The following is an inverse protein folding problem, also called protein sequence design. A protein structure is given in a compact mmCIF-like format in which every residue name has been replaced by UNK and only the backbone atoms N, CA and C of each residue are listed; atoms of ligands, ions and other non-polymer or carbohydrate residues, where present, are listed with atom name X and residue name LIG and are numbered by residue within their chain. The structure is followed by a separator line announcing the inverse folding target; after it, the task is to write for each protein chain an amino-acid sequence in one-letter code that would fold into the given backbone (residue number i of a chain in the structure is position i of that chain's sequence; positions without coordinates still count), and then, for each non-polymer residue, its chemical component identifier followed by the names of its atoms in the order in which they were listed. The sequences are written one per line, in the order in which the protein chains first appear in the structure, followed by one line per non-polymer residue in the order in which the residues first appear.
data_IF_679221775857
#
_entry.id   IF_679221775857
#
_cell.length_a   1.000
_cell.length_b   1.000
_cell.length_c   1.000
_cell.angle_alpha   90.00
_cell.angle_beta   90.00
_cell.angle_gamma   90.00
#
_symmetry.space_group_name_H-M   'P 1'
#
loop_
_entity.id
_entity.type
_entity.pdbx_description
1 polymer ?
#
# COMPACT_ATOMS: atom_id res chain seq x y z
N UNK A 1 4.76 7.90 23.66
CA UNK A 1 3.31 7.65 24.18
C UNK A 1 2.79 7.14 22.74
N UNK A 2 2.76 5.75 22.72
CA UNK A 2 2.03 5.60 21.44
C UNK A 2 0.91 6.52 20.95
N UNK A 3 1.05 6.00 19.75
CA UNK A 3 -0.73 6.54 19.21
C UNK A 3 -0.97 5.69 18.78
N UNK A 4 -2.50 5.13 19.33
CA UNK A 4 -2.81 4.03 18.54
C UNK A 4 -3.59 4.59 17.40
N UNK A 5 -3.13 3.39 16.30
CA UNK A 5 -3.45 3.66 14.79
C UNK A 5 -4.40 2.95 14.62
N UNK A 6 -5.69 3.05 14.38
CA UNK A 6 -6.82 2.21 13.81
C UNK A 6 -6.69 1.67 12.37
N UNK A 7 -6.85 0.29 12.41
CA UNK A 7 -6.88 -0.17 10.70
C UNK A 7 -7.93 0.70 10.45
N UNK A 8 -9.11 0.56 10.90
CA UNK A 8 -10.18 1.57 10.14
C UNK A 8 -10.26 2.97 9.55
N UNK A 9 -9.16 3.45 10.34
CA UNK A 9 -8.74 4.70 9.21
C UNK A 9 -8.05 4.91 8.23
N UNK A 10 -7.68 3.46 7.32
CA UNK A 10 -7.30 3.06 6.33
C UNK A 10 -8.56 2.52 5.69
N UNK A 11 -8.57 2.72 4.05
CA UNK A 11 -9.70 1.62 3.76
C UNK A 11 -9.02 0.60 3.21
N UNK A 12 -8.13 0.10 3.20
CA UNK A 12 -7.36 -1.18 2.63
C UNK A 12 -5.80 -1.22 2.99
N UNK A 13 -5.18 -2.23 2.73
CA UNK A 13 -3.58 -2.56 2.58
C UNK A 13 -2.96 -1.37 1.61
N UNK A 14 -4.06 -1.02 0.76
CA UNK A 14 -3.14 -0.30 -0.31
C UNK A 14 -3.00 1.25 0.31
N UNK A 15 -4.31 1.73 0.57
CA UNK A 15 -3.93 2.56 1.55
C UNK A 15 -2.97 2.75 2.39
N UNK A 16 -2.70 2.04 3.33
CA UNK A 16 -1.74 1.88 4.35
C UNK A 16 -0.63 2.45 3.89
N UNK A 17 0.17 1.90 2.29
CA UNK A 17 0.91 1.60 1.94
C UNK A 17 0.92 3.55 1.19
N UNK A 18 0.29 3.56 0.46
CA UNK A 18 0.39 5.33 0.51
C UNK A 18 0.22 6.16 1.20
N UNK A 19 -0.12 5.70 2.39
CA UNK A 19 0.35 6.79 3.61
C UNK A 19 1.58 6.91 4.17
N UNK A 20 2.20 5.63 4.05
CA UNK A 20 3.73 5.63 4.04
C UNK A 20 4.62 5.90 3.10
N UNK A 21 4.17 6.01 2.06
CA UNK A 21 4.88 6.33 1.08
C UNK A 21 5.00 7.95 0.89
N UNK A 22 3.72 8.60 1.16
CA UNK A 22 3.82 9.64 1.44
C UNK A 22 4.21 10.67 2.28
N UNK A 23 4.11 9.87 3.34
CA UNK A 23 5.05 9.85 4.93
C UNK A 23 6.25 10.48 4.82
N UNK A 24 7.10 9.38 4.13
CA UNK A 24 8.60 9.25 4.26
C UNK A 24 8.59 10.25 2.31
N UNK A 25 8.46 10.59 1.93
CA UNK A 25 8.42 11.53 0.60
C UNK A 25 9.34 10.42 -0.15
N UNK A 26 8.41 9.17 -0.73
CA UNK A 26 9.19 8.16 -1.12
C UNK A 26 8.46 8.17 -2.67
N UNK A 27 9.35 7.89 -4.20
CA UNK A 27 8.78 7.96 -5.26
C UNK A 27 8.30 6.59 -5.47
N UNK A 28 7.07 6.80 -5.66
CA UNK A 28 6.30 5.25 -5.98
C UNK A 28 6.91 4.56 -7.05
N UNK A 29 7.60 5.28 -8.14
CA UNK A 29 7.79 4.08 -8.90
C UNK A 29 9.65 3.47 -8.62
N UNK A 30 9.68 3.85 -7.14
CA UNK A 30 11.42 3.18 -6.51
C UNK A 30 10.59 3.02 -5.66
N UNK A 31 9.78 2.16 -5.08
CA UNK A 31 9.68 1.97 -3.25
C UNK A 31 11.25 1.40 -2.76
N UNK A 32 11.57 2.15 -1.87
CA UNK A 32 12.56 1.16 -1.14
C UNK A 32 11.91 -0.17 0.27
N UNK A 33 11.94 -0.97 -0.56
CA UNK A 33 10.68 -2.71 -0.25
C UNK A 33 11.24 -2.51 1.11
N UNK A 34 12.37 -3.01 1.76
CA UNK A 34 12.85 -3.15 2.97
C UNK A 34 12.27 -2.14 3.91
N UNK A 35 12.63 -1.18 3.37
CA UNK A 35 12.48 0.02 4.85
C UNK A 35 10.90 0.23 4.92
N UNK A 36 9.85 -0.17 3.82
CA UNK A 36 8.62 -0.29 3.82
C UNK A 36 7.94 -1.29 4.24
N UNK A 37 8.59 -2.68 3.99
CA UNK A 37 8.00 -3.59 4.65
C UNK A 37 8.07 -3.72 6.09
N UNK A 38 9.36 -3.21 6.53
CA UNK A 38 9.56 -3.08 8.20
C UNK A 38 8.45 -1.79 9.00
N UNK A 39 8.47 -0.96 8.15
CA UNK A 39 7.54 0.55 8.55
C UNK A 39 6.20 -0.28 8.51
N UNK A 40 5.22 -1.03 7.14
CA UNK A 40 4.44 -1.31 7.44
C UNK A 40 3.70 -2.65 8.19
N UNK A 41 4.79 -3.81 8.72
CA UNK A 41 4.75 -4.47 9.66
C UNK A 41 4.60 -3.96 11.07
N UNK A 42 4.91 -2.77 11.36
CA UNK A 42 5.21 -1.92 13.22
C UNK A 42 3.79 -1.66 12.71
N UNK A 43 3.33 -1.23 11.49
CA UNK A 43 1.86 -0.24 11.66
C UNK A 43 1.04 -1.39 12.17
N UNK A 44 1.19 -2.12 11.52
CA UNK A 44 0.09 -3.76 11.47
C UNK A 44 -0.12 -4.76 13.29
N UNK A 45 1.57 -4.28 13.60
CA UNK A 45 1.76 -4.79 15.37
C UNK A 45 1.22 -3.56 16.27
N UNK A 46 1.28 -2.33 16.23
CA UNK A 46 0.76 -1.23 16.85
C UNK A 46 -1.19 -1.38 16.60
N UNK A 47 -1.88 -2.31 16.14
CA UNK A 47 -3.36 -2.17 15.40
C UNK A 47 -3.55 -2.80 16.55
N UNK A 48 -4.94 -2.52 17.08
CA UNK A 48 -5.78 -3.34 17.52
C UNK A 48 -6.21 -4.37 16.62
N UNK A 49 -6.43 -6.00 17.20
CA UNK A 49 -7.08 -6.33 16.36
C UNK A 49 -8.39 -6.88 16.61
N UNK A 50 -9.39 -6.10 16.66
CA UNK A 50 -10.70 -5.90 17.03
C UNK A 50 -11.70 -6.70 16.20
N UNK A 51 -11.08 -6.92 14.15
CA UNK A 51 -11.93 -7.56 13.44
C UNK A 51 -10.69 -7.91 12.34
N UNK A 52 -11.41 -9.53 12.83
CA UNK A 52 -10.11 -10.46 11.93
C UNK A 52 -10.56 -10.23 10.36
N UNK A 53 -11.49 -9.98 9.59
CA UNK A 53 -11.64 -10.05 8.37
C UNK A 53 -10.80 -8.46 7.85
N UNK A 54 -10.78 -7.69 8.28
CA UNK A 54 -10.26 -6.45 8.25
C UNK A 54 -8.76 -7.20 8.17
N UNK A 55 -7.89 -7.00 9.04
CA UNK A 55 -6.97 -7.64 9.90
C UNK A 55 -6.32 -8.60 8.54
N UNK A 56 -6.86 -9.31 7.88
CA UNK A 56 -6.48 -10.42 7.47
C UNK A 56 -6.21 -10.18 5.70
N UNK A 57 -6.85 -9.11 5.23
CA UNK A 57 -6.73 -8.46 4.20
C UNK A 57 -5.19 -7.53 4.19
N UNK A 58 -4.91 -6.95 5.28
CA UNK A 58 -3.41 -6.56 5.72
C UNK A 58 -2.38 -7.68 5.70
N UNK A 59 -2.41 -8.89 6.74
CA UNK A 59 -1.99 -9.89 6.57
C UNK A 59 -1.34 -10.30 5.17
N UNK A 60 -1.99 -10.27 4.46
CA UNK A 60 -2.04 -11.12 2.57
C UNK A 60 -1.34 -9.75 2.00
N UNK A 61 -1.55 -8.62 2.57
CA UNK A 61 -0.66 -7.68 1.74
C UNK A 61 0.85 -8.07 2.30
N UNK A 62 0.84 -8.06 3.76
CA UNK A 62 2.18 -8.19 4.46
C UNK A 62 3.06 -9.58 3.86
N UNK A 63 2.29 -10.78 3.82
CA UNK A 63 3.00 -11.73 3.29
C UNK A 63 3.50 -11.12 1.76
N UNK A 64 2.74 -10.77 1.01
CA UNK A 64 3.06 -9.95 -0.49
C UNK A 64 4.54 -9.30 -0.21
N UNK A 65 4.67 -8.06 0.60
CA UNK A 65 5.61 -7.34 0.50
C UNK A 65 6.83 -8.46 1.66
N UNK A 66 6.60 -9.60 1.76
CA UNK A 66 7.67 -10.18 2.18
C UNK A 66 8.36 -11.03 1.41
N UNK A 67 7.53 -11.20 0.26
CA UNK A 67 7.88 -12.11 -0.66
C UNK A 67 8.11 -11.42 -1.79
N UNK A 68 8.36 -10.06 -2.24
CA UNK A 68 8.91 -9.30 -2.71
C UNK A 68 9.92 -8.54 -1.98
N UNK A 69 10.11 -8.59 -1.21
CA UNK A 69 11.25 -8.40 -0.79
C UNK A 69 12.47 -9.47 -0.47
N UNK A 70 11.99 -10.64 -0.37
CA UNK A 70 12.72 -11.86 -1.21
C UNK A 70 13.08 -12.01 -2.31
N UNK A 71 12.66 -11.70 -3.23
CA UNK A 71 12.70 -11.63 -4.78
C UNK A 71 13.91 -10.43 -4.68
N UNK A 72 13.75 -8.92 -4.26
CA UNK A 72 14.54 -8.10 -4.15
C UNK A 72 16.16 -8.54 -3.94
N UNK A 73 15.87 -8.84 -2.88
CA UNK A 73 17.60 -9.58 -2.67
C UNK A 73 17.99 -10.87 -2.67
N UNK A 74 17.61 -11.62 -3.60
CA UNK A 74 17.61 -12.38 -4.65
C UNK A 74 18.65 -11.90 -5.48
N UNK A 75 19.27 -12.68 -6.55
CA UNK A 75 20.07 -12.19 -7.82
C UNK A 75 18.67 -12.57 -8.84
N UNK A 76 18.70 -11.01 -9.54
CA UNK A 76 17.99 -10.80 -10.23
C UNK A 76 17.53 -12.39 -11.36
N UNK A 77 16.30 -12.49 -11.55
CA UNK A 77 15.66 -13.46 -12.33
C UNK A 77 15.40 -12.72 -14.10
N UNK A 78 15.80 -13.37 -15.16
CA UNK A 78 15.60 -12.89 -16.34
C UNK A 78 14.62 -13.64 -17.38
N UNK A 79 13.37 -12.93 -17.26
CA UNK A 79 12.68 -13.47 -18.21
C UNK A 79 12.92 -14.22 -19.41
N UNK A 80 11.59 -14.78 -20.53
CA UNK A 80 12.46 -15.15 -21.98
C UNK A 80 12.59 -14.30 -22.40
N UNK A 81 12.35 -13.00 -22.76
CA UNK A 81 13.01 -11.75 -23.49
C UNK A 81 13.91 -11.41 -23.03
N UNK A 82 15.22 -11.64 -22.07
CA UNK A 82 16.39 -11.49 -21.63
C UNK A 82 16.20 -10.02 -20.75
N UNK A 83 14.95 -9.76 -20.09
CA UNK A 83 14.93 -8.68 -19.56
C UNK A 83 14.60 -9.24 -17.98
N UNK A 84 15.15 -7.96 -17.18
CA UNK A 84 15.31 -8.53 -15.86
C UNK A 84 13.22 -7.71 -15.36
N UNK A 85 12.75 -8.05 -14.76
CA UNK A 85 11.82 -7.71 -14.04
C UNK A 85 12.00 -7.59 -12.51
N UNK A 86 11.18 -6.14 -12.58
CA UNK A 86 11.20 -5.86 -11.22
C UNK A 86 10.20 -6.35 -10.25
N UNK A 87 10.28 -7.50 -9.32
CA UNK A 87 9.51 -8.05 -8.72
C UNK A 87 8.39 -7.24 -7.45
N UNK A 88 9.00 -5.69 -7.69
CA UNK A 88 7.72 -4.40 -7.48
C UNK A 88 7.12 -3.97 -8.14
N UNK A 89 6.88 -4.13 -9.82
CA UNK A 89 6.17 -3.54 -10.50
C UNK A 89 4.73 -3.71 -10.58
N UNK A 90 3.99 -4.97 -10.08
CA UNK A 90 2.52 -5.15 -9.77
C UNK A 90 1.94 -4.19 -8.56
N UNK A 91 2.98 -4.34 -7.58
CA UNK A 91 2.74 -3.75 -6.51
C UNK A 91 2.56 -2.43 -6.52
N UNK A 92 3.42 -1.50 -7.41
CA UNK A 92 3.57 -0.16 -8.04
C UNK A 92 2.32 0.28 -9.05
N UNK A 93 1.72 -0.21 -9.90
CA UNK A 93 0.52 -0.54 -10.68
C UNK A 93 -0.45 -0.69 -10.04
N UNK A 94 -0.84 -1.82 -9.01
CA UNK A 94 -1.96 -1.64 -8.19
C UNK A 94 -2.08 -0.07 -6.87
N UNK A 95 -0.72 0.38 -6.76
CA UNK A 95 -0.90 1.34 -5.91
C UNK A 95 -0.94 3.03 -7.09
N UNK A 96 -1.11 2.79 -7.96
CA UNK A 96 -1.21 3.93 -9.12
C UNK A 96 -2.54 4.17 -9.56
N UNK A 97 -3.06 2.64 -9.36
CA UNK A 97 -4.56 2.31 -9.77
C UNK A 97 -5.68 2.80 -8.26
N UNK A 98 -4.94 2.61 -7.37
CA UNK A 98 -5.78 2.99 -6.12
C UNK A 98 -5.59 4.67 -5.60
N UNK A 99 -4.36 4.90 -6.24
CA UNK A 99 -4.22 6.76 -6.23
C UNK A 99 -5.20 7.07 -6.51
N UNK A 100 -5.49 6.54 -8.37
CA UNK A 100 -6.42 7.25 -9.06
C UNK A 100 -7.90 7.03 -8.62
N UNK A 101 -7.81 5.90 -7.90
CA UNK A 101 -9.62 5.69 -7.43
C UNK A 101 -9.82 6.83 -6.29
N UNK A 102 -9.05 6.69 -5.50
CA UNK A 102 -9.13 7.90 -4.24
C UNK A 102 -9.00 8.90 -5.11
N UNK A 103 -8.58 9.58 -5.97
CA UNK A 103 -8.84 11.46 -6.81
C UNK A 103 -10.04 10.96 -7.18
N UNK A 104 -10.31 10.58 -7.65
CA UNK A 104 -11.66 10.30 -8.67
C UNK A 104 -13.10 10.27 -7.55
N UNK A 105 -12.95 9.58 -6.53
CA UNK A 105 -13.60 9.31 -5.74
C UNK A 105 -13.70 10.55 -5.00
N UNK A 106 -12.71 10.82 -4.71
CA UNK A 106 -12.56 12.50 -4.13
C UNK A 106 -13.37 13.98 -5.11
N UNK A 107 -13.25 13.95 -5.68
CA UNK A 107 -13.81 14.67 -7.13
C UNK A 107 -15.13 13.97 -7.31
N UNK A 108 -15.41 13.08 -7.27
CA UNK A 108 -16.89 12.50 -7.91
C UNK A 108 -18.07 13.10 -6.26
N UNK A 109 -17.55 13.35 -4.89
CA UNK A 109 -18.09 13.34 -3.50
C UNK A 109 -18.41 15.16 -3.72
N UNK A 110 -16.81 15.71 -4.62
CA UNK A 110 -17.14 17.16 -4.92
C UNK A 110 -18.96 17.95 -5.47
N UNK A 111 -18.44 16.88 -6.77
CA UNK A 111 -19.76 17.28 -7.36
C UNK A 111 -20.93 16.73 -7.06
N UNK A 112 -21.01 15.90 -5.90
CA UNK A 112 -22.18 15.33 -5.57
C UNK A 112 -22.66 16.34 -4.55
N UNK A 113 -21.65 17.07 -3.49
CA UNK A 113 -21.65 18.13 -2.60
C UNK A 113 -22.65 18.87 -3.65
N UNK A 114 -22.06 19.93 -4.63
CA UNK A 114 -22.52 20.99 -5.36
C UNK A 114 -24.06 20.42 -6.09
N UNK A 115 -24.31 19.69 -6.67
CA UNK A 115 -25.73 18.88 -6.77
C UNK A 115 -26.42 19.22 -5.66
N UNK A 116 -26.15 18.69 -4.53
CA UNK A 116 -27.01 18.72 -3.79
C UNK A 116 -27.65 19.73 -2.78
N UNK A 117 -26.72 21.01 -2.85
CA UNK A 117 -26.94 22.51 -2.84
C UNK A 117 -28.08 23.36 -3.47
N UNK A 118 -28.48 22.74 -4.38
CA UNK A 118 -29.77 23.17 -5.39
C UNK A 118 -31.00 23.19 -4.62
#
# INVERSE_FOLDING_TARGET
MAISVKLEAFEGPLDLLLHLIEKNKIDIYDIPIVEITAQYLDYIRQMQREDMNVMSEFLVMAATLIDIKCKMLLPKEVNEDGEEEDPRAELVQKLLEYKMYKYMSFELKEIGRASCRE
#
